data_IF_586009832963
#
_entry.id   IF_586009832963
#
_cell.length_a   1.000
_cell.length_b   1.000
_cell.length_c   1.000
_cell.angle_alpha   90.00
_cell.angle_beta   90.00
_cell.angle_gamma   90.00
#
_symmetry.space_group_name_H-M   'P 1'
#
loop_
_entity.id
_entity.type
_entity.pdbx_description
1 polymer ?
#
# COMPACT_ATOMS: atom_id res chain seq x y z
N UNK A 1 -2.71 -62.37 -7.12
CA UNK A 1 -1.79 -61.78 -5.99
C UNK A 1 -1.17 -60.26 -7.11
N UNK A 2 -1.01 -59.14 -5.84
CA UNK A 2 -0.60 -57.82 -6.30
C UNK A 2 -1.56 -57.09 -6.53
N UNK A 3 -2.54 -56.32 -6.27
CA UNK A 3 -3.00 -55.27 -6.08
C UNK A 3 -2.06 -54.23 -5.34
N UNK A 4 -1.60 -53.33 -6.23
CA UNK A 4 -0.62 -52.31 -5.88
C UNK A 4 -1.72 -50.96 -5.72
N UNK A 5 -1.60 -50.90 -4.63
CA UNK A 5 -1.90 -50.22 -3.78
C UNK A 5 -1.59 -48.51 -3.66
N UNK A 6 -1.47 -47.81 -4.78
CA UNK A 6 -1.22 -46.07 -4.25
C UNK A 6 -1.64 -45.65 -3.73
N UNK A 7 -0.87 -45.12 -2.45
CA UNK A 7 -1.57 -44.57 -1.20
C UNK A 7 -0.84 -42.90 -2.13
N UNK A 8 -1.26 -42.20 -2.87
CA UNK A 8 -1.18 -40.89 -2.57
C UNK A 8 -0.90 -40.20 -1.57
N UNK A 9 -0.05 -40.08 -0.88
CA UNK A 9 0.61 -39.07 0.18
C UNK A 9 0.33 -37.86 -0.09
N UNK A 10 -1.09 -36.98 -0.08
CA UNK A 10 -1.44 -35.86 -0.46
C UNK A 10 -0.69 -35.26 0.86
N UNK A 11 0.27 -34.52 -0.05
CA UNK A 11 0.90 -33.97 1.36
C UNK A 11 -0.28 -32.54 1.95
N UNK A 12 -0.90 -33.04 2.76
CA UNK A 12 -1.49 -31.98 3.41
C UNK A 12 -0.92 -30.58 4.29
N UNK A 13 -0.68 -29.45 3.01
CA UNK A 13 0.12 -28.66 3.72
C UNK A 13 -1.02 -27.42 4.13
N UNK A 14 -1.57 -27.83 5.61
CA UNK A 14 -2.48 -27.16 6.22
C UNK A 14 -1.63 -25.82 6.46
N UNK A 15 -2.11 -25.05 5.79
CA UNK A 15 -2.11 -23.77 5.66
C UNK A 15 -2.95 -23.16 6.94
N UNK A 16 -1.93 -23.17 8.18
CA UNK A 16 -2.69 -22.54 9.08
C UNK A 16 -3.03 -21.14 9.07
N UNK A 17 -4.27 -21.22 9.09
CA UNK A 17 -5.33 -20.38 9.13
C UNK A 17 -4.75 -19.45 10.09
N UNK A 18 -3.60 -18.33 9.93
CA UNK A 18 -3.36 -17.54 10.30
C UNK A 18 -4.21 -16.83 11.22
N UNK A 19 -4.92 -16.47 12.64
CA UNK A 19 -6.10 -15.79 12.77
C UNK A 19 -5.18 -13.98 12.72
N UNK A 20 -5.47 -13.95 11.22
CA UNK A 20 -4.47 -12.15 11.52
C UNK A 20 -4.91 -11.81 10.25
N UNK A 21 -5.10 -10.75 9.75
CA UNK A 21 -5.30 -9.18 8.52
C UNK A 21 -3.91 -9.51 7.74
N UNK A 22 -3.92 -9.51 6.38
CA UNK A 22 -2.94 -9.39 5.25
C UNK A 22 -3.70 -9.37 4.17
N UNK A 23 -2.65 -8.85 3.48
CA UNK A 23 -2.81 -8.55 2.04
C UNK A 23 -2.67 -9.48 1.27
N UNK A 24 -2.76 -10.07 0.33
CA UNK A 24 -2.44 -10.87 -0.72
C UNK A 24 -2.62 -9.99 -2.30
N UNK A 25 -1.29 -9.78 -2.44
CA UNK A 25 -0.78 -8.87 -4.31
C UNK A 25 -0.82 -9.87 -4.94
N UNK A 26 -1.52 -9.62 -6.14
CA UNK A 26 -1.35 -10.59 -7.34
C UNK A 26 -0.59 -10.33 -8.15
N UNK A 27 -0.01 -10.89 -9.36
CA UNK A 27 1.29 -10.53 -10.13
C UNK A 27 0.81 -9.70 -11.00
N UNK A 28 1.87 -8.66 -11.04
CA UNK A 28 1.50 -7.65 -12.24
C UNK A 28 2.84 -6.78 -12.88
N UNK A 29 2.92 -6.36 -13.51
CA UNK A 29 3.02 -5.95 -14.65
C UNK A 29 3.14 -4.08 -13.96
N UNK A 30 4.18 -3.92 -14.40
CA UNK A 30 4.54 -2.31 -13.45
C UNK A 30 5.31 -1.68 -14.95
N UNK A 31 4.13 -0.83 -15.37
CA UNK A 31 4.34 0.32 -15.87
C UNK A 31 3.61 1.81 -15.55
N UNK A 32 3.61 2.77 -16.18
CA UNK A 32 3.75 4.30 -15.83
C UNK A 32 2.19 3.95 -15.12
N UNK A 33 1.71 4.64 -14.31
CA UNK A 33 0.31 4.52 -14.08
C UNK A 33 -0.65 3.02 -13.43
N UNK A 34 0.60 2.07 -12.82
CA UNK A 34 0.04 1.31 -12.43
C UNK A 34 -1.04 0.99 -11.42
N UNK A 35 -1.90 0.08 -11.57
CA UNK A 35 -2.97 -0.22 -10.22
C UNK A 35 -2.32 -1.80 -9.60
N UNK A 36 -2.25 -2.02 -8.46
CA UNK A 36 -2.21 -3.19 -7.61
C UNK A 36 -3.57 -3.47 -7.63
N UNK A 37 -3.69 -4.99 -7.59
CA UNK A 37 -4.99 -5.43 -7.17
C UNK A 37 -4.66 -6.41 -6.35
N UNK A 38 -4.96 -5.95 -4.77
CA UNK A 38 -4.70 -6.33 -3.89
C UNK A 38 -6.05 -6.67 -2.73
N UNK A 39 -5.99 -8.00 -2.53
CA UNK A 39 -6.80 -9.17 -1.92
C UNK A 39 -7.21 -8.46 -0.24
N UNK A 40 -7.68 -7.87 0.48
CA UNK A 40 -7.35 -7.66 1.51
C UNK A 40 -8.67 -8.93 2.39
N UNK A 41 -7.58 -9.49 3.58
CA UNK A 41 -8.15 -10.90 4.05
C UNK A 41 -8.39 -10.78 5.27
N UNK A 42 -9.23 -10.94 5.85
CA UNK A 42 -9.69 -10.98 7.41
C UNK A 42 -9.84 -12.27 7.84
N UNK A 43 -8.66 -12.84 8.65
CA UNK A 43 -9.48 -13.99 9.13
C UNK A 43 -9.55 -14.36 10.34
N UNK A 44 -9.83 -12.91 11.10
CA UNK A 44 -10.16 -13.23 12.57
C UNK A 44 -11.42 -13.35 12.41
N UNK A 45 -12.07 -13.41 14.17
CA UNK A 45 -13.36 -13.39 14.34
C UNK A 45 -13.56 -11.96 14.04
N UNK A 46 -13.47 -11.00 14.13
CA UNK A 46 -13.51 -9.24 14.63
C UNK A 46 -13.98 -8.98 13.21
N UNK A 47 -14.74 -7.77 13.11
CA UNK A 47 -14.62 -7.26 11.85
C UNK A 47 -13.88 -5.78 12.29
N UNK A 48 -13.42 -5.46 11.25
CA UNK A 48 -12.32 -4.48 11.86
C UNK A 48 -12.72 -2.93 10.33
N UNK A 49 -12.17 -2.27 10.52
CA UNK A 49 -11.59 -0.82 9.69
C UNK A 49 -10.24 -0.44 9.86
N UNK A 50 -9.95 0.02 8.67
CA UNK A 50 -8.63 0.61 8.68
C UNK A 50 -8.90 2.10 7.85
N UNK A 51 -7.65 2.76 7.70
CA UNK A 51 -7.81 3.73 7.44
C UNK A 51 -6.73 3.95 5.61
N UNK A 52 -6.92 3.70 4.99
CA UNK A 52 -5.84 3.36 3.58
C UNK A 52 -5.53 5.17 3.41
N UNK A 53 -4.67 6.19 2.90
CA UNK A 53 -4.89 6.85 1.59
C UNK A 53 -3.37 7.09 1.04
N UNK A 54 -4.03 6.36 -0.15
CA UNK A 54 -2.50 6.13 -0.91
C UNK A 54 -2.17 7.32 -1.69
N UNK A 55 -3.01 8.83 -1.51
CA UNK A 55 -3.07 9.70 -2.39
C UNK A 55 -1.51 10.62 -2.01
N UNK A 56 -1.80 10.96 -0.58
CA UNK A 56 -0.21 11.50 0.13
C UNK A 56 0.45 11.27 0.12
N UNK A 57 1.28 9.72 -0.37
CA UNK A 57 2.38 9.44 -1.15
C UNK A 57 2.86 10.67 -2.08
N UNK A 58 1.93 11.20 -2.73
CA UNK A 58 3.04 11.17 -3.77
C UNK A 58 2.43 13.38 -3.87
N UNK A 59 1.57 13.63 -2.68
CA UNK A 59 1.42 15.26 -2.98
C UNK A 59 2.55 16.09 -1.95
N UNK A 60 2.48 17.36 -2.52
CA UNK A 60 3.95 17.76 -2.62
C UNK A 60 4.12 19.32 -1.35
N UNK A 61 2.65 19.85 -1.28
CA UNK A 61 2.76 20.69 0.18
C UNK A 61 2.51 20.06 1.52
N UNK A 62 1.41 19.04 1.46
CA UNK A 62 0.86 18.55 2.83
C UNK A 62 1.56 17.27 3.64
N UNK A 63 2.76 17.09 3.15
CA UNK A 63 3.44 15.92 3.47
C UNK A 63 3.70 15.78 4.84
N UNK A 64 2.99 15.73 5.51
CA UNK A 64 3.74 15.23 7.17
C UNK A 64 4.00 13.96 7.34
N UNK A 65 5.42 13.45 7.45
CA UNK A 65 5.58 12.11 8.00
C UNK A 65 5.12 11.13 8.76
N UNK A 66 4.99 11.91 10.17
CA UNK A 66 4.59 11.29 11.22
C UNK A 66 2.61 10.93 10.83
N UNK A 67 2.11 11.71 10.46
CA UNK A 67 0.60 11.45 9.63
C UNK A 67 0.46 10.25 8.44
N UNK A 68 1.53 10.50 7.89
CA UNK A 68 1.39 9.89 6.95
C UNK A 68 1.88 8.54 7.20
N UNK A 69 2.73 8.08 7.81
CA UNK A 69 2.78 6.64 8.22
C UNK A 69 2.26 5.71 8.74
N UNK A 70 1.09 6.72 9.50
CA UNK A 70 -0.03 5.96 10.04
C UNK A 70 -1.62 5.47 8.40
N UNK A 71 -1.48 5.85 7.43
CA UNK A 71 -2.50 5.81 6.68
C UNK A 71 -1.88 5.62 5.19
N UNK A 72 -0.27 5.60 5.04
CA UNK A 72 0.05 5.56 3.79
C UNK A 72 0.58 3.98 3.80
N UNK A 73 0.18 3.04 2.75
CA UNK A 73 1.22 1.70 2.39
C UNK A 73 2.69 1.87 2.11
N UNK A 74 3.27 1.26 2.32
CA UNK A 74 4.43 1.46 2.42
C UNK A 74 5.02 0.12 1.17
N UNK A 75 5.47 0.39 0.21
CA UNK A 75 6.23 -0.79 -0.88
C UNK A 75 7.44 -0.80 -0.15
N UNK A 76 8.02 -2.02 -0.50
CA UNK A 76 9.12 -2.49 -0.38
C UNK A 76 9.69 -3.76 -1.38
N UNK A 77 11.00 -2.87 -1.95
CA UNK A 77 11.29 -3.88 -3.19
C UNK A 77 12.71 -4.82 -2.66
N UNK A 78 12.88 -6.32 -2.95
CA UNK A 78 13.83 -6.82 -2.82
C UNK A 78 14.75 -7.41 -3.88
N UNK A 79 15.64 -7.78 -4.03
CA UNK A 79 16.48 -8.27 -5.05
C UNK A 79 16.79 -9.73 -4.56
N UNK A 80 16.48 -10.61 -4.59
CA UNK A 80 17.45 -11.82 -4.19
C UNK A 80 17.37 -11.80 -2.45
N UNK A 81 15.98 -11.53 -2.16
CA UNK A 81 16.30 -11.40 -0.89
C UNK A 81 16.60 -9.87 0.39
N UNK A 82 17.26 -9.12 -0.49
CA UNK A 82 18.45 -7.96 0.13
C UNK A 82 17.49 -6.89 -0.40
N UNK A 83 16.82 -6.05 0.57
CA UNK A 83 16.15 -4.70 0.50
C UNK A 83 16.40 -3.60 -0.38
N UNK A 84 15.91 -3.54 -1.07
CA UNK A 84 16.13 -1.99 -2.10
C UNK A 84 15.56 -0.83 -1.49
N UNK A 85 16.67 0.13 -1.31
CA UNK A 85 16.36 1.64 -0.70
C UNK A 85 15.74 2.74 -2.02
N UNK A 86 14.73 3.23 -1.71
CA UNK A 86 14.82 4.03 -3.16
C UNK A 86 15.44 5.20 -2.76
N UNK A 87 16.25 5.63 -3.70
CA UNK A 87 16.99 6.77 -3.72
C UNK A 87 16.14 8.13 -3.92
N UNK A 88 17.03 9.11 -3.02
CA UNK A 88 15.70 10.29 -3.04
C UNK A 88 17.17 11.15 -4.10
N UNK A 89 16.77 12.03 -5.25
CA UNK A 89 17.33 13.16 -6.20
C UNK A 89 16.78 14.36 -5.72
N UNK A 90 16.83 15.37 -4.94
CA UNK A 90 16.92 16.73 -5.03
C UNK A 90 17.98 17.27 -5.27
N UNK A 91 17.33 18.81 -6.45
CA UNK A 91 17.59 19.66 -6.20
C UNK A 91 17.87 20.74 -4.97
N UNK A 92 19.02 20.57 -4.36
CA UNK A 92 18.55 21.78 -3.07
C UNK A 92 18.81 22.99 -4.20
N UNK A 93 17.93 23.41 -4.43
CA UNK A 93 17.47 24.72 -5.06
C UNK A 93 17.29 25.74 -4.09
N UNK A 94 18.67 26.51 -3.80
CA UNK A 94 18.67 28.17 -2.85
C UNK A 94 17.02 28.26 -3.82
N UNK A 95 15.66 28.88 -3.06
CA UNK A 95 14.73 29.49 -2.77
C UNK A 95 14.81 30.59 -3.49
N UNK A 96 15.64 31.03 -4.56
CA UNK A 96 15.48 32.23 -5.14
C UNK A 96 14.62 31.98 -7.01
N UNK A 97 13.47 32.92 -7.04
CA UNK A 97 12.91 32.62 -7.78
C UNK A 97 13.05 31.19 -8.81
N UNK A 98 11.68 30.81 -8.27
CA UNK A 98 11.11 29.73 -9.09
C UNK A 98 10.29 30.55 -10.32
N UNK A 99 11.26 30.24 -11.40
CA UNK A 99 10.48 30.48 -12.64
C UNK A 99 8.91 30.50 -12.69
N UNK A 100 8.12 31.39 -13.30
CA UNK A 100 6.65 31.23 -13.37
C UNK A 100 6.24 30.03 -14.42
N UNK A 101 7.14 29.58 -15.09
CA UNK A 101 7.16 28.27 -16.13
C UNK A 101 7.11 26.93 -15.72
N UNK A 102 7.99 27.14 -14.27
CA UNK A 102 8.18 25.88 -13.64
C UNK A 102 7.48 26.01 -12.36
N UNK A 103 6.61 26.48 -12.02
CA UNK A 103 5.45 26.23 -10.80
C UNK A 103 4.25 26.06 -11.99
N UNK A 104 4.18 25.96 -13.05
CA UNK A 104 3.01 25.73 -14.39
C UNK A 104 3.03 24.21 -14.30
N UNK A 105 4.55 24.36 -14.37
CA UNK A 105 4.90 22.87 -15.14
C UNK A 105 4.57 21.57 -13.57
N UNK A 106 4.89 22.28 -12.12
CA UNK A 106 4.50 21.91 -10.87
C UNK A 106 3.18 21.59 -11.39
N UNK A 107 1.85 22.18 -11.60
CA UNK A 107 0.69 22.69 -11.14
C UNK A 107 0.33 21.63 -12.05
N UNK A 108 0.68 21.76 -13.35
CA UNK A 108 -0.16 20.52 -14.39
C UNK A 108 0.31 19.08 -13.90
N UNK A 109 1.55 18.83 -13.44
CA UNK A 109 2.07 17.42 -13.43
C UNK A 109 1.05 16.91 -11.43
N UNK A 110 0.81 17.83 -10.63
CA UNK A 110 -0.45 17.72 -9.77
C UNK A 110 -1.76 17.72 -10.01
N UNK A 111 -2.32 18.36 -11.08
CA UNK A 111 -3.35 18.57 -11.65
C UNK A 111 -3.68 16.88 -12.36
N UNK A 112 -2.56 16.38 -12.72
CA UNK A 112 -2.73 15.05 -13.39
C UNK A 112 -2.92 13.62 -12.76
N UNK A 113 -1.86 14.38 -11.60
CA UNK A 113 -1.84 13.17 -10.53
C UNK A 113 -2.95 12.93 -9.89
N UNK A 114 -3.85 14.44 -9.42
CA UNK A 114 -5.48 13.99 -9.09
C UNK A 114 -6.36 13.50 -9.58
N UNK A 115 -6.08 13.90 -11.07
CA UNK A 115 -7.33 13.25 -11.92
C UNK A 115 -7.20 11.93 -11.59
N UNK A 116 -5.92 11.18 -11.90
CA UNK A 116 -5.70 10.16 -11.76
C UNK A 116 -5.87 8.98 -10.17
N UNK A 117 -5.78 9.76 -9.41
CA UNK A 117 -6.21 9.39 -8.02
C UNK A 117 -7.55 9.70 -7.82
N UNK A 118 -8.58 10.54 -8.51
CA UNK A 118 -10.21 10.84 -7.86
C UNK A 118 -10.59 9.72 -8.17
N UNK A 119 -9.85 8.81 -9.11
CA UNK A 119 -11.21 7.28 -9.23
C UNK A 119 -10.55 6.52 -7.71
N UNK A 120 -9.55 6.39 -7.12
CA UNK A 120 -9.41 5.80 -5.63
C UNK A 120 -10.22 6.41 -4.47
N UNK A 121 -10.98 7.33 -4.60
CA UNK A 121 -11.40 8.11 -3.79
C UNK A 121 -12.10 7.12 -2.45
N UNK A 122 -12.02 5.99 -2.53
CA UNK A 122 -12.72 4.79 -1.61
C UNK A 122 -11.41 4.52 -0.26
N UNK A 123 -9.97 4.61 -1.02
CA UNK A 123 -8.96 4.52 -0.33
C UNK A 123 -8.56 6.19 0.51
N UNK A 124 -9.48 7.03 0.52
CA UNK A 124 -8.94 8.18 1.23
C UNK A 124 -10.17 7.84 2.71
N UNK A 125 -10.82 7.24 2.27
CA UNK A 125 -11.99 6.54 3.46
C UNK A 125 -11.86 5.48 4.22
N UNK A 126 -12.62 4.86 5.41
CA UNK A 126 -12.61 3.53 6.19
C UNK A 126 -12.90 3.21 4.90
N UNK A 127 -11.80 1.70 5.25
CA UNK A 127 -12.25 0.57 4.80
C UNK A 127 -12.91 -0.42 5.44
N UNK A 128 -14.02 -0.82 5.29
CA UNK A 128 -14.61 -1.61 6.34
C UNK A 128 -14.04 -3.40 5.82
N UNK A 129 -13.76 -4.17 6.77
CA UNK A 129 -13.71 -5.67 6.07
C UNK A 129 -14.42 -6.54 7.21
N UNK A 130 -15.52 -7.47 7.02
CA UNK A 130 -16.01 -8.27 7.94
C UNK A 130 -15.12 -9.30 8.25
N UNK A 131 -15.54 -9.98 9.31
CA UNK A 131 -14.75 -11.17 10.07
C UNK A 131 -15.13 -12.32 9.07
N UNK A 132 -13.82 -13.17 8.97
CA UNK A 132 -14.00 -14.58 7.92
C UNK A 132 -14.22 -14.13 6.54
N UNK A 133 -14.12 -12.75 5.70
CA UNK A 133 -13.88 -12.64 4.48
C UNK A 133 -12.95 -11.82 3.98
N UNK A 134 -12.98 -11.16 2.76
CA UNK A 134 -11.96 -10.63 2.16
C UNK A 134 -12.75 -9.96 0.97
N UNK A 135 -12.12 -8.47 0.52
CA UNK A 135 -12.62 -7.35 -0.20
C UNK A 135 -10.96 -7.38 -1.06
N UNK A 136 -11.36 -6.97 -2.23
CA UNK A 136 -10.60 -6.49 -3.43
C UNK A 136 -10.44 -4.86 -3.11
N UNK A 137 -8.81 -4.61 -3.28
CA UNK A 137 -8.71 -3.44 -3.21
C UNK A 137 -7.97 -2.70 -4.46
N UNK A 138 -8.47 -1.82 -5.34
CA UNK A 138 -6.90 -1.38 -6.13
C UNK A 138 -6.76 -0.28 -6.00
N UNK A 139 -5.39 -0.63 -5.84
CA UNK A 139 -4.01 0.49 -5.37
C UNK A 139 -3.50 1.21 -6.46
N UNK A 140 -3.22 2.28 -6.53
CA UNK A 140 -2.38 3.03 -7.25
C UNK A 140 -0.94 2.81 -6.94
N UNK A 141 -0.03 2.52 -8.00
CA UNK A 141 1.13 2.17 -7.51
C UNK A 141 2.74 2.70 -8.54
N UNK A 142 3.40 3.40 -8.00
CA UNK A 142 4.15 3.91 -8.64
C UNK A 142 5.74 3.71 -8.42
N UNK A 143 6.64 3.66 -8.98
CA UNK A 143 8.43 3.04 -8.61
C UNK A 143 9.07 4.57 -8.21
N UNK A 144 8.42 6.03 -8.55
CA UNK A 144 8.59 6.88 -8.15
C UNK A 144 7.81 7.87 -7.20
N UNK A 145 8.30 8.52 -6.24
CA UNK A 145 6.84 9.12 -5.63
C UNK A 145 8.07 10.62 -5.05
N UNK A 146 7.47 11.81 -5.17
CA UNK A 146 7.88 13.39 -4.92
C UNK A 146 7.21 13.43 -3.38
N UNK A 147 8.31 14.24 -2.75
CA UNK A 147 8.33 14.67 -1.28
C UNK A 147 8.70 16.01 -1.06
N UNK A 148 8.18 17.01 -1.70
CA UNK A 148 8.97 18.39 -1.43
C UNK A 148 9.83 18.34 -2.83
N UNK A 149 10.45 19.24 -2.69
CA UNK A 149 11.89 19.50 -4.10
C UNK A 149 12.39 17.92 -4.16
N UNK A 150 12.29 16.97 -3.59
CA UNK A 150 13.06 15.69 -3.78
C UNK A 150 12.30 14.57 -4.66
N UNK A 151 12.37 13.83 -5.41
CA UNK A 151 12.15 12.99 -6.31
C UNK A 151 12.48 11.36 -5.88
N UNK A 152 11.79 10.68 -4.79
CA UNK A 152 12.64 9.34 -4.75
C UNK A 152 12.16 8.10 -5.69
N UNK A 153 12.78 7.42 -6.23
CA UNK A 153 12.65 6.48 -6.86
C UNK A 153 13.32 5.38 -6.73
N UNK A 154 13.10 4.00 -7.37
CA UNK A 154 13.51 3.10 -7.02
C UNK A 154 14.74 2.55 -8.28
N UNK A 155 15.70 2.36 -8.46
CA UNK A 155 16.50 2.21 -9.51
C UNK A 155 16.75 0.68 -10.06
N UNK A 156 16.04 0.00 -10.47
CA UNK A 156 15.72 -1.19 -11.06
C UNK A 156 16.67 -1.41 -12.44
N UNK A 157 17.67 -2.60 -12.57
CA UNK A 157 18.07 -2.61 -13.61
C UNK A 157 17.38 -3.39 -14.91
N UNK A 158 17.24 -3.57 -15.79
CA UNK A 158 16.47 -4.77 -16.48
C UNK A 158 17.34 -5.86 -16.70
N UNK A 159 16.27 -6.90 -16.72
CA UNK A 159 16.55 -8.07 -16.72
C UNK A 159 16.79 -8.65 -15.15
N UNK A 160 16.98 -8.07 -13.95
CA UNK A 160 16.90 -8.42 -12.33
C UNK A 160 15.44 -9.09 -12.35
N UNK A 161 15.31 -9.91 -11.31
CA UNK A 161 14.42 -10.31 -10.61
C UNK A 161 13.75 -9.48 -9.38
N UNK A 162 12.52 -8.61 -9.59
CA UNK A 162 12.38 -8.44 -8.43
C UNK A 162 10.87 -8.71 -7.61
N UNK A 163 11.36 -8.32 -6.68
CA UNK A 163 9.96 -8.84 -5.51
C UNK A 163 9.24 -7.80 -4.67
N UNK A 164 7.76 -7.27 -4.62
CA UNK A 164 7.41 -6.19 -3.99
C UNK A 164 6.66 -6.56 -2.96
N UNK A 165 7.01 -6.18 -1.60
CA UNK A 165 5.94 -6.58 -0.70
C UNK A 165 5.44 -5.38 0.03
N UNK A 166 4.34 -5.22 0.17
CA UNK A 166 3.57 -4.26 0.84
C UNK A 166 3.55 -4.27 2.36
N UNK A 167 3.43 -3.48 3.45
CA UNK A 167 3.01 -2.74 4.72
C UNK A 167 2.42 -2.07 5.48
N UNK A 168 1.26 -2.26 5.76
CA UNK A 168 0.34 -0.85 6.62
C UNK A 168 0.52 -1.51 7.88
N UNK A 169 0.18 0.29 8.39
CA UNK A 169 0.56 0.17 10.10
C UNK A 169 -0.83 1.41 10.16
N UNK A 170 -2.40 1.52 10.95
CA UNK A 170 -3.03 2.27 11.21
C UNK A 170 -2.16 2.78 12.45
N UNK A 171 -1.93 3.70 12.69
CA UNK A 171 -1.24 4.37 14.20
C UNK A 171 -2.55 4.69 15.09
N UNK A 172 -2.62 4.31 16.11
CA UNK A 172 -3.82 4.68 17.09
C UNK A 172 -3.71 6.07 17.67
N UNK A 173 -2.41 6.89 17.64
CA UNK A 173 -1.89 7.78 18.94
C UNK A 173 -2.58 8.77 16.70
N UNK A 174 -2.35 8.59 15.99
CA UNK A 174 -2.30 9.68 14.72
C UNK A 174 -3.81 9.35 14.67
N UNK A 175 -4.72 8.07 14.38
CA UNK A 175 -6.42 7.70 14.24
C UNK A 175 -7.09 8.60 15.29
N UNK A 176 -6.66 8.84 16.50
CA UNK A 176 -7.80 9.34 17.79
C UNK A 176 -6.82 10.82 17.76
N UNK A 177 -6.40 11.00 16.83
CA UNK A 177 -5.94 12.83 16.66
C UNK A 177 -7.29 13.23 15.28
N UNK A 178 -6.83 12.34 14.20
CA UNK A 178 -7.39 12.61 13.01
C UNK A 178 -8.90 12.46 12.92
N UNK A 179 -9.50 11.37 13.83
CA UNK A 179 -10.83 10.87 13.86
C UNK A 179 -11.84 11.29 15.22
N UNK A 180 -12.43 11.83 14.71
CA UNK A 180 -13.17 12.38 16.70
C UNK A 180 -13.58 10.92 17.43
N UNK A 181 -13.38 10.99 18.32
CA UNK A 181 -14.45 9.93 19.33
C UNK A 181 -15.18 9.31 18.71
N UNK A 182 -16.19 10.50 18.76
CA UNK A 182 -17.76 9.80 18.96
C UNK A 182 -17.63 9.21 17.16
N UNK A 183 -17.06 9.65 16.20
CA UNK A 183 -16.77 8.76 14.89
C UNK A 183 -16.46 7.24 15.28
N UNK A 184 -15.47 6.90 15.80
CA UNK A 184 -14.48 5.87 16.10
C UNK A 184 -16.46 5.18 17.14
N UNK A 185 -16.51 5.56 17.99
CA UNK A 185 -17.27 5.27 19.33
C UNK A 185 -18.53 4.35 18.11
N UNK A 186 -18.66 5.22 17.32
CA UNK A 186 -20.36 4.42 15.98
C UNK A 186 -19.69 3.49 15.45
N UNK A 187 -18.70 3.31 15.14
CA UNK A 187 -17.82 2.25 14.10
C UNK A 187 -18.22 0.85 15.19
N UNK A 188 -17.65 1.43 16.61
CA UNK A 188 -17.38 -0.02 17.29
C UNK A 188 -18.61 -0.16 17.72
N UNK A 189 -19.72 0.63 17.75
CA UNK A 189 -20.86 0.65 17.88
C UNK A 189 -21.73 -1.01 17.12
N UNK A 190 -21.50 -0.56 15.73
CA UNK A 190 -21.63 -0.78 14.64
C UNK A 190 -20.35 -2.70 14.31
N UNK A 191 -20.14 -2.75 15.48
CA UNK A 191 -19.08 -3.71 15.29
C UNK A 191 -17.86 -3.62 14.47
N UNK A 192 -17.87 -2.82 14.17
CA UNK A 192 -16.30 -2.77 13.62
C UNK A 192 -15.13 -1.69 14.67
N UNK A 193 -14.42 -2.80 14.95
CA UNK A 193 -12.91 -2.27 15.54
C UNK A 193 -11.73 -1.64 14.77
N UNK A 194 -11.10 -0.73 15.09
CA UNK A 194 -9.94 -0.08 14.30
C UNK A 194 -8.96 -1.57 14.48
N UNK A 195 -8.21 -1.66 13.23
CA UNK A 195 -6.63 -2.41 12.91
C UNK A 195 -5.61 -1.84 13.07
N UNK A 196 -5.08 -1.95 14.22
CA UNK A 196 -4.00 -1.28 14.56
C UNK A 196 -2.72 -2.14 14.44
N UNK A 197 -2.96 -3.41 14.17
CA UNK A 197 -1.69 -3.89 13.58
C UNK A 197 -1.13 -4.46 12.71
N UNK A 198 0.26 -4.38 12.42
CA UNK A 198 0.56 -4.45 10.83
C UNK A 198 0.05 -5.40 10.01
N UNK A 199 -0.29 -4.86 9.24
CA UNK A 199 -0.48 -5.53 7.72
C UNK A 199 0.31 -5.65 6.84
N UNK A 200 0.96 -7.25 6.46
CA UNK A 200 1.87 -7.50 5.07
C UNK A 200 1.39 -8.16 4.55
N UNK A 201 1.75 -7.75 3.32
CA UNK A 201 1.56 -9.11 2.12
C UNK A 201 2.14 -9.92 2.24
N UNK A 202 1.77 -11.11 1.12
CA UNK A 202 3.24 -11.45 0.22
C UNK A 202 3.97 -11.14 -0.39
N UNK A 203 5.28 -11.88 -1.00
CA UNK A 203 5.91 -11.10 -1.95
C UNK A 203 5.97 -11.92 -3.19
N UNK A 204 5.18 -10.67 -4.21
CA UNK A 204 4.65 -10.77 -5.62
C UNK A 204 6.40 -10.18 -6.71
N UNK A 205 6.35 -11.39 -7.62
CA UNK A 205 7.47 -10.84 -8.85
C UNK A 205 6.65 -9.37 -9.39
N UNK A 206 7.58 -8.35 -9.36
CA UNK A 206 7.52 -7.51 -10.23
C UNK A 206 7.99 -7.82 -12.02
N UNK A 207 7.40 -7.15 -12.59
CA UNK A 207 7.46 -7.59 -14.45
C UNK A 207 7.72 -6.50 -14.67
N UNK A 208 8.76 -6.24 -15.48
CA UNK A 208 9.41 -5.15 -16.01
C UNK A 208 9.04 -5.46 -17.73
N UNK A 209 8.39 -4.86 -18.47
CA UNK A 209 8.67 -4.80 -19.89
C UNK A 209 9.52 -3.59 -20.66
#
# INVERSE_FOLDING_TARGET
MLLLGLTIIACDKKTTIKNNVFFLVEPFNVVNDSVLKVLLINNTANNYFITLDTTRTYDYPDFNPKTNSSFILKPFIYNEDKLIYMKGEGTVQKTIGIDKGKMECIKKEISQSDAFYKDYILLKNAIFIKKKSSRYLEIPFFLSHKLGVFTYHYDLEKGKKYELQLEYQMLKEITEVRISKGKIDTLQELGYAPYYEKIVSNKVSLIFD
#
